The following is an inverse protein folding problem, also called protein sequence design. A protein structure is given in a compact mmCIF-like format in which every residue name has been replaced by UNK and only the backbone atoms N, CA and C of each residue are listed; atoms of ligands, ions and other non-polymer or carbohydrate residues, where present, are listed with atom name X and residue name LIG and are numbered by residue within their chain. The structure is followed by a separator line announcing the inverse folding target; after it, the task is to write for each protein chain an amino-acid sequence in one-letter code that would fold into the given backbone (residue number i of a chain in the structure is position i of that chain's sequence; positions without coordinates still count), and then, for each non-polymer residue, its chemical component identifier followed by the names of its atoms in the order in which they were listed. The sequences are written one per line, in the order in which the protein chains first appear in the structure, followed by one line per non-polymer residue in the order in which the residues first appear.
data_IF_773557509940
#
_entry.id   IF_773557509940
#
_cell.length_a   1.000
_cell.length_b   1.000
_cell.length_c   1.000
_cell.angle_alpha   90.00
_cell.angle_beta   90.00
_cell.angle_gamma   90.00
#
_symmetry.space_group_name_H-M   'P 1'
#
loop_
_entity.id
_entity.type
_entity.pdbx_description
1 polymer ?
#
# COMPACT_ATOMS: atom_id res chain seq x y z
N UNK A 1 28.56 53.12 10.63
CA UNK A 1 27.36 52.84 9.70
C UNK A 1 27.96 51.70 8.39
N UNK A 2 28.42 52.85 7.46
CA UNK A 2 29.15 52.04 5.89
C UNK A 2 30.30 50.98 5.84
N UNK A 3 30.69 50.84 6.80
CA UNK A 3 32.09 49.99 7.18
C UNK A 3 31.32 48.84 7.68
N UNK A 4 30.41 48.39 8.18
CA UNK A 4 29.71 46.80 8.49
C UNK A 4 29.65 46.34 6.93
N UNK A 5 28.90 47.07 6.16
CA UNK A 5 28.19 46.72 5.11
C UNK A 5 29.48 46.34 4.29
N UNK A 6 30.58 46.82 4.32
CA UNK A 6 31.63 46.50 3.50
C UNK A 6 32.17 45.19 4.17
N UNK A 7 32.44 45.23 5.28
CA UNK A 7 32.98 44.15 5.82
C UNK A 7 31.86 42.47 5.45
N UNK A 8 30.90 42.90 5.48
CA UNK A 8 29.80 41.44 5.14
C UNK A 8 29.99 41.01 3.63
N UNK A 9 30.18 42.53 2.77
CA UNK A 9 30.25 42.14 1.22
C UNK A 9 31.22 41.08 1.12
N UNK A 10 32.50 41.73 1.82
CA UNK A 10 34.04 40.87 1.34
C UNK A 10 33.78 39.67 2.13
N UNK A 11 32.97 39.07 2.93
CA UNK A 11 32.95 37.96 4.46
C UNK A 11 32.18 37.15 3.27
N UNK A 12 31.06 37.38 2.43
CA UNK A 12 30.09 37.16 1.77
C UNK A 12 30.51 36.46 0.52
N UNK A 13 31.51 37.41 -0.69
CA UNK A 13 31.84 37.12 -1.38
C UNK A 13 32.65 36.02 -1.38
N UNK A 14 34.03 36.40 -0.10
CA UNK A 14 34.73 34.96 0.15
C UNK A 14 34.35 33.48 0.53
N UNK A 15 32.87 33.66 1.08
CA UNK A 15 32.25 31.94 1.34
C UNK A 15 31.31 31.71 0.04
N UNK A 16 30.88 32.65 -0.75
CA UNK A 16 30.15 32.29 -2.17
C UNK A 16 31.13 31.92 -3.05
N UNK A 17 32.25 32.31 -3.42
CA UNK A 17 32.96 32.40 -4.77
C UNK A 17 34.01 31.04 -4.05
N UNK A 18 34.47 30.45 -3.16
CA UNK A 18 34.27 29.09 -2.74
C UNK A 18 34.12 27.85 -3.28
N UNK A 19 34.70 27.03 -4.02
CA UNK A 19 34.24 26.28 -4.75
C UNK A 19 33.78 25.08 -4.39
N UNK A 20 33.51 24.99 -2.74
CA UNK A 20 33.13 24.18 -2.08
C UNK A 20 31.55 24.51 -1.39
N UNK A 21 31.50 25.97 -1.35
CA UNK A 21 30.22 26.62 -1.34
C UNK A 21 29.19 26.51 -2.13
N UNK A 22 29.95 26.36 -3.85
CA UNK A 22 29.29 26.21 -4.95
C UNK A 22 28.88 25.06 -5.09
N UNK A 23 29.77 23.69 -5.11
CA UNK A 23 29.08 22.56 -5.09
C UNK A 23 28.34 22.25 -4.02
N UNK A 24 28.56 22.38 -2.90
CA UNK A 24 27.70 22.05 -1.70
C UNK A 24 26.12 22.53 -2.02
N UNK A 25 26.28 23.85 -2.51
CA UNK A 25 24.87 24.87 -3.03
C UNK A 25 23.91 23.96 -3.94
N UNK A 26 24.63 22.76 -5.21
CA UNK A 26 24.04 22.75 -5.67
C UNK A 26 23.99 20.95 -5.24
N UNK A 27 24.58 20.71 -4.93
CA UNK A 27 24.90 19.08 -4.69
C UNK A 27 24.18 18.53 -3.82
N UNK A 28 23.93 19.36 -2.70
CA UNK A 28 22.64 19.02 -1.12
C UNK A 28 21.04 19.16 -1.51
N UNK A 29 20.66 20.02 -2.70
CA UNK A 29 19.65 20.05 -3.17
C UNK A 29 19.56 18.87 -4.00
N UNK A 30 20.38 18.82 -5.35
CA UNK A 30 19.95 17.18 -6.17
C UNK A 30 20.04 16.19 -5.20
N UNK A 31 20.78 16.01 -4.36
CA UNK A 31 21.47 14.80 -3.69
C UNK A 31 19.85 14.75 -3.08
N UNK A 32 19.08 15.53 -2.27
CA UNK A 32 17.86 15.32 -1.79
C UNK A 32 16.46 15.11 -2.65
N UNK A 33 16.65 15.53 -4.16
CA UNK A 33 15.80 15.23 -5.15
C UNK A 33 15.99 14.08 -5.72
N UNK A 34 17.26 13.08 -5.62
CA UNK A 34 17.96 11.55 -6.17
C UNK A 34 17.07 11.07 -5.05
N UNK A 35 17.15 11.26 -3.81
CA UNK A 35 16.49 10.63 -2.45
C UNK A 35 15.14 10.77 -2.65
N UNK A 36 14.28 11.58 -2.84
CA UNK A 36 12.97 12.04 -2.86
C UNK A 36 12.30 10.85 -4.68
N UNK A 37 13.06 11.12 -5.64
CA UNK A 37 12.72 10.74 -6.33
C UNK A 37 13.07 9.02 -6.15
N UNK A 38 13.82 8.17 -5.63
CA UNK A 38 13.54 7.30 -5.05
C UNK A 38 12.81 6.60 -4.29
N UNK A 39 12.73 7.29 -3.35
CA UNK A 39 11.82 7.07 -2.62
C UNK A 39 9.87 6.67 -3.36
N UNK A 40 9.65 8.00 -4.32
CA UNK A 40 8.28 7.69 -4.90
C UNK A 40 8.74 6.49 -5.76
N UNK A 41 10.04 6.60 -6.53
CA UNK A 41 10.28 4.72 -7.25
C UNK A 41 9.92 3.85 -6.75
N UNK A 42 10.38 3.51 -5.24
CA UNK A 42 9.93 2.53 -4.92
C UNK A 42 8.24 2.49 -4.30
N UNK A 43 8.16 3.47 -3.76
CA UNK A 43 6.53 3.69 -3.22
C UNK A 43 5.39 3.34 -4.25
N UNK A 44 5.85 3.48 -5.51
CA UNK A 44 5.01 3.72 -6.70
C UNK A 44 5.11 2.12 -7.29
N UNK A 45 6.21 1.58 -6.86
CA UNK A 45 6.81 -0.08 -7.49
C UNK A 45 5.51 -0.86 -6.33
N UNK A 46 5.55 -0.47 -4.99
CA UNK A 46 4.83 -1.03 -4.10
C UNK A 46 3.38 -1.08 -4.35
N UNK A 47 2.57 -0.33 -4.56
CA UNK A 47 1.79 0.68 -5.09
C UNK A 47 1.14 -0.15 -6.30
N UNK A 48 1.71 -0.13 -7.39
CA UNK A 48 1.46 -0.89 -8.97
C UNK A 48 0.77 -1.99 -8.59
N UNK A 49 1.46 -2.41 -8.01
CA UNK A 49 1.56 -4.17 -7.38
C UNK A 49 0.10 -4.51 -6.24
N UNK A 50 -0.97 -3.40 -6.24
CA UNK A 50 -1.78 -3.35 -4.94
C UNK A 50 -3.24 -3.98 -5.43
N UNK A 51 -3.09 -4.67 -6.78
CA UNK A 51 -4.27 -5.83 -7.63
C UNK A 51 -4.48 -6.51 -6.80
N UNK A 52 -5.05 -7.28 -6.05
CA UNK A 52 -5.94 -8.17 -5.61
C UNK A 52 -6.59 -9.07 -5.72
N UNK A 53 -6.26 -10.20 -6.19
CA UNK A 53 -7.51 -11.56 -6.76
C UNK A 53 -7.93 -12.26 -5.28
N UNK A 54 -9.11 -12.32 -4.86
CA UNK A 54 -9.78 -12.53 -3.77
C UNK A 54 -10.83 -13.75 -4.01
N UNK A 55 -10.33 -14.79 -3.51
CA UNK A 55 -11.31 -15.88 -3.71
C UNK A 55 -12.03 -15.97 -2.47
N UNK A 56 -13.84 -15.67 -2.66
CA UNK A 56 -14.55 -15.53 -1.31
C UNK A 56 -14.93 -17.01 -1.10
N UNK A 57 -14.50 -17.38 0.22
CA UNK A 57 -15.31 -18.91 0.60
C UNK A 57 -16.85 -18.40 1.53
N UNK A 58 -17.06 -18.58 1.06
CA UNK A 58 -19.11 -18.24 2.20
C UNK A 58 -19.59 -19.12 2.04
N UNK A 59 -19.37 -19.65 3.92
CA UNK A 59 -20.07 -20.81 3.99
C UNK A 59 -21.77 -20.86 3.95
N UNK A 60 -22.50 -19.36 4.39
CA UNK A 60 -23.80 -19.33 4.41
C UNK A 60 -24.23 -18.71 2.89
N UNK A 61 -23.44 -18.15 1.76
CA UNK A 61 -23.97 -18.00 0.71
C UNK A 61 -24.65 -16.64 1.07
N UNK A 62 -24.52 -15.53 1.52
CA UNK A 62 -25.61 -14.74 1.49
C UNK A 62 -24.14 -12.98 1.71
N UNK A 63 -22.99 -13.38 1.75
CA UNK A 63 -21.99 -12.53 1.84
C UNK A 63 -21.54 -12.22 0.68
N UNK A 64 -21.16 -13.30 0.00
CA UNK A 64 -20.47 -12.86 -1.56
C UNK A 64 -21.06 -12.42 -3.04
N UNK A 65 -22.39 -12.27 -2.86
CA UNK A 65 -22.57 -11.69 -3.96
C UNK A 65 -23.03 -9.86 -3.74
N UNK A 66 -22.56 -9.77 -2.34
CA UNK A 66 -22.76 -8.39 -1.90
C UNK A 66 -21.21 -7.35 -2.35
N UNK A 67 -20.29 -8.59 -2.07
CA UNK A 67 -18.77 -8.08 -1.99
C UNK A 67 -18.80 -7.27 -3.16
N UNK A 68 -18.49 -6.12 -3.62
CA UNK A 68 -18.05 -4.93 -4.76
C UNK A 68 -16.68 -5.18 -5.18
N UNK A 69 -16.17 -5.80 -6.14
CA UNK A 69 -14.79 -5.56 -7.01
C UNK A 69 -14.71 -3.75 -7.32
N UNK A 70 -13.35 -3.49 -7.37
CA UNK A 70 -13.01 -2.72 -7.43
C UNK A 70 -11.40 -2.65 -8.33
N UNK A 71 -11.06 -1.48 -8.64
CA UNK A 71 -9.89 -0.98 -8.72
C UNK A 71 -8.32 -1.85 -8.59
N UNK A 72 -8.67 -2.05 -6.73
CA UNK A 72 -7.66 -2.56 -5.90
C UNK A 72 -7.66 -4.14 -5.62
N UNK A 73 -9.17 -4.28 -5.51
CA UNK A 73 -9.57 -5.74 -4.94
C UNK A 73 -10.50 -6.49 -5.99
N UNK A 74 -10.26 -7.43 -6.38
CA UNK A 74 -11.40 -8.33 -7.59
C UNK A 74 -11.47 -9.42 -6.82
N UNK A 75 -13.27 -9.72 -6.71
CA UNK A 75 -13.34 -10.72 -5.88
C UNK A 75 -14.11 -12.25 -6.42
N UNK A 76 -13.99 -13.40 -6.81
CA UNK A 76 -14.13 -14.48 -7.15
C UNK A 76 -14.73 -15.75 -6.52
N UNK A 77 -16.10 -15.93 -6.73
CA UNK A 77 -16.22 -16.82 -5.51
C UNK A 77 -15.50 -18.35 -5.93
N UNK A 78 -15.29 -18.64 -5.04
CA UNK A 78 -14.26 -20.28 -5.39
C UNK A 78 -15.47 -21.48 -5.66
N UNK A 79 -15.10 -22.29 -6.08
CA UNK A 79 -15.77 -23.26 -6.46
C UNK A 79 -15.07 -24.59 -5.37
N UNK A 80 -14.32 -24.57 -4.93
CA UNK A 80 -13.60 -25.36 -4.27
C UNK A 80 -13.75 -25.39 -2.80
N UNK A 81 -13.22 -26.20 -1.82
CA UNK A 81 -13.30 -26.60 -0.43
C UNK A 81 -11.94 -25.25 -0.38
N UNK A 82 -11.42 -25.71 1.31
CA UNK A 82 -10.73 -24.43 1.66
C UNK A 82 -9.89 -24.92 1.91
N UNK A 83 -9.18 -25.95 1.79
CA UNK A 83 -7.83 -26.86 1.74
C UNK A 83 -7.52 -26.93 0.40
N UNK A 84 -8.60 -27.25 -0.60
CA UNK A 84 -7.75 -27.37 -1.87
C UNK A 84 -7.74 -25.89 -2.48
N UNK A 85 -8.52 -24.69 -1.74
CA UNK A 85 -7.96 -23.22 -2.12
C UNK A 85 -6.50 -22.94 -1.19
N UNK A 86 -6.58 -22.90 -0.87
CA UNK A 86 -4.81 -22.99 0.36
C UNK A 86 -4.01 -23.84 -0.91
N UNK A 87 -4.29 -25.34 -1.36
CA UNK A 87 -2.96 -25.81 -1.53
C UNK A 87 -2.83 -24.99 -3.12
N UNK A 88 -3.94 -24.22 -3.50
CA UNK A 88 -4.08 -23.82 -5.18
C UNK A 88 -3.29 -22.32 -4.26
N UNK A 89 -3.27 -21.93 -3.52
CA UNK A 89 -2.43 -20.10 -3.09
C UNK A 89 -1.37 -20.30 -3.04
N UNK A 90 -1.21 -21.48 -2.54
CA UNK A 90 0.62 -21.66 -2.50
C UNK A 90 1.30 -21.83 -3.63
N UNK A 91 0.53 -22.47 -4.29
CA UNK A 91 1.34 -22.97 -5.71
C UNK A 91 1.63 -21.57 -6.91
N UNK A 92 0.47 -20.53 -6.34
CA UNK A 92 0.05 -19.15 -7.18
C UNK A 92 1.13 -18.50 -7.49
N UNK A 93 1.86 -18.32 -8.06
CA UNK A 93 3.23 -16.97 -8.02
C UNK A 93 2.43 -15.35 -8.01
N UNK A 94 0.92 -15.69 -7.85
CA UNK A 94 0.00 -14.49 -8.39
C UNK A 94 0.04 -13.80 -6.75
N UNK A 95 -0.68 -12.40 -6.80
CA UNK A 95 -1.06 -11.58 -5.57
C UNK A 95 -2.46 -12.33 -5.52
N UNK A 96 -2.97 -13.83 -5.00
CA UNK A 96 -3.72 -14.33 -4.67
C UNK A 96 -4.14 -14.14 -3.03
N UNK A 97 -5.51 -14.20 -2.46
CA UNK A 97 -6.09 -14.07 -1.41
C UNK A 97 -7.25 -15.16 -1.11
N UNK A 98 -7.59 -15.62 0.26
CA UNK A 98 -8.84 -16.37 0.43
C UNK A 98 -9.30 -15.48 1.64
N UNK A 99 -10.69 -14.90 1.08
CA UNK A 99 -11.88 -14.66 2.25
C UNK A 99 -12.75 -15.83 2.69
N UNK A 100 -11.97 -16.03 4.06
CA UNK A 100 -13.16 -17.21 4.80
C UNK A 100 -14.30 -16.24 5.58
N UNK A 101 -15.45 -16.75 5.14
CA UNK A 101 -16.53 -16.42 5.96
C UNK A 101 -17.12 -17.24 6.77
N UNK A 102 -17.07 -17.40 8.04
CA UNK A 102 -17.87 -18.37 8.53
C UNK A 102 -19.32 -18.53 8.86
N UNK A 103 -19.72 -19.53 8.62
CA UNK A 103 -21.30 -19.22 9.20
C UNK A 103 -22.00 -18.74 10.38
N UNK A 104 -20.98 -18.43 11.64
CA UNK A 104 -21.36 -17.59 12.76
C UNK A 104 -20.45 -16.47 12.67
N UNK A 105 -20.65 -15.53 11.77
CA UNK A 105 -19.78 -14.18 11.49
C UNK A 105 -20.89 -13.09 12.20
N UNK A 106 -22.07 -13.49 11.92
CA UNK A 106 -22.88 -12.08 12.81
C UNK A 106 -22.65 -12.72 14.07
N UNK A 107 -22.67 -13.52 14.81
CA UNK A 107 -22.40 -13.58 15.98
C UNK A 107 -20.87 -13.53 16.51
N UNK A 108 -19.91 -13.86 15.70
CA UNK A 108 -18.41 -13.75 15.72
C UNK A 108 -18.08 -12.99 15.49
N UNK A 109 -18.47 -11.83 14.41
CA UNK A 109 -17.63 -10.49 14.00
C UNK A 109 -16.47 -11.15 13.37
N UNK A 110 -16.03 -11.99 13.11
CA UNK A 110 -14.85 -12.21 12.51
C UNK A 110 -14.82 -13.28 10.94
N UNK A 111 -13.98 -12.86 10.31
CA UNK A 111 -13.77 -12.80 8.87
C UNK A 111 -11.78 -13.32 8.96
N UNK A 112 -11.44 -14.34 7.76
CA UNK A 112 -10.30 -14.63 7.83
C UNK A 112 -9.67 -14.34 6.20
N UNK A 113 -8.73 -13.90 6.33
CA UNK A 113 -7.89 -12.97 4.96
C UNK A 113 -6.78 -14.19 5.06
N UNK A 114 -6.60 -14.87 4.56
CA UNK A 114 -5.44 -15.83 3.87
C UNK A 114 -4.51 -15.55 2.94
N UNK A 115 -3.82 -15.31 3.29
CA UNK A 115 -2.86 -14.55 1.77
C UNK A 115 -1.55 -15.59 1.43
N UNK A 116 -0.78 -15.20 0.26
CA UNK A 116 0.47 -16.05 -0.50
C UNK A 116 1.16 -15.26 -0.51
N UNK A 117 1.37 -14.00 0.11
CA UNK A 117 2.38 -13.26 0.38
C UNK A 117 1.81 -11.63 1.48
N UNK A 118 2.38 -10.70 0.91
CA UNK A 118 2.32 -9.34 2.05
C UNK A 118 1.18 -8.81 1.25
N UNK A 119 0.01 -8.84 1.99
CA UNK A 119 -1.55 -7.59 1.63
C UNK A 119 -1.44 -6.30 1.87
N UNK A 120 -1.45 -5.45 1.20
CA UNK A 120 -1.50 -4.01 1.29
C UNK A 120 -2.28 -3.68 3.03
N UNK A 121 -2.58 -3.08 3.64
CA UNK A 121 -3.43 -2.38 4.63
C UNK A 121 -4.25 -1.97 3.71
N UNK A 122 -4.42 -1.27 2.14
CA UNK A 122 -5.40 -0.94 1.86
C UNK A 122 -6.54 -1.52 1.60
N UNK A 123 -5.85 -2.95 0.90
CA UNK A 123 -6.96 -3.63 0.83
C UNK A 123 -7.55 -5.00 1.97
N UNK A 124 -6.73 -4.81 3.27
CA UNK A 124 -7.77 -5.10 4.58
C UNK A 124 -8.97 -3.88 4.70
N UNK A 125 -8.50 -2.49 4.58
CA UNK A 125 -9.64 -2.06 4.83
C UNK A 125 -10.54 -1.50 4.33
N UNK A 126 -10.53 -2.13 2.44
CA UNK A 126 -11.73 -2.13 1.68
C UNK A 126 -12.24 -3.64 2.19
N UNK A 127 -11.98 -4.48 2.64
CA UNK A 127 -12.19 -5.90 2.31
C UNK A 127 -13.36 -5.37 4.15
N UNK A 128 -12.47 -4.94 4.83
CA UNK A 128 -12.79 -5.04 6.01
C UNK A 128 -14.20 -3.89 6.04
N UNK A 129 -14.12 -2.84 5.38
CA UNK A 129 -15.11 -1.95 5.28
C UNK A 129 -16.63 -2.64 4.71
N UNK A 130 -16.36 -2.71 3.44
CA UNK A 130 -17.21 -3.82 2.94
C UNK A 130 -18.21 -4.87 3.49
N UNK A 131 -17.54 -5.97 4.43
CA UNK A 131 -17.96 -6.50 5.25
C UNK A 131 -18.66 -6.44 6.28
N UNK A 132 -18.41 -5.28 7.19
CA UNK A 132 -18.77 -4.21 8.47
C UNK A 132 -20.23 -3.92 7.64
N UNK A 133 -19.98 -3.16 6.79
CA UNK A 133 -21.23 -2.83 6.06
C UNK A 133 -22.58 -3.32 5.56
N UNK A 134 -21.88 -4.72 4.80
CA UNK A 134 -22.77 -5.96 4.55
C UNK A 134 -23.03 -6.73 6.10
N UNK A 135 -22.43 -6.72 7.13
CA UNK A 135 -22.95 -7.10 8.40
C UNK A 135 -23.89 -6.32 8.79
N UNK A 136 -23.57 -4.89 9.27
CA UNK A 136 -24.74 -3.90 9.34
C UNK A 136 -26.18 -3.80 8.74
N UNK A 137 -26.32 -4.56 7.50
CA UNK A 137 -27.19 -4.19 6.70
C UNK A 137 -28.33 -5.28 7.58
N UNK A 138 -27.81 -6.47 8.04
CA UNK A 138 -28.80 -7.81 8.31
C UNK A 138 -29.14 -7.37 10.07
#
# INVERSE_FOLDING_TARGET
MHKILLIIQREYLSRVKKKSFIVMTFAVPLFFFALYAGMFYLTKKSFKDSHTEVFILDEQGDFAGKLQSNKNVSYTISKLDLQAQKAQLTQSEGKQSILYIPKDILTSQRAELITSGKTSFVIQEIISGQLEEIIREK
#
